data_IF_764802108822
#
_entry.id   IF_764802108822
#
_cell.length_a   1.000
_cell.length_b   1.000
_cell.length_c   1.000
_cell.angle_alpha   90.00
_cell.angle_beta   90.00
_cell.angle_gamma   90.00
#
_symmetry.space_group_name_H-M   'P 1'
#
loop_
_entity.id
_entity.type
_entity.pdbx_description
1 polymer ?
#
# COMPACT_ATOMS: atom_id res chain seq x y z
N UNK A 1 -45.71 -38.71 56.48
CA UNK A 1 -46.87 -38.55 57.55
C UNK A 1 -47.32 -38.44 56.36
N UNK A 2 -48.80 -39.36 56.23
CA UNK A 2 -50.22 -38.93 55.99
C UNK A 2 -50.88 -37.97 56.31
N UNK A 3 -51.92 -37.28 55.66
CA UNK A 3 -53.32 -36.79 55.93
C UNK A 3 -54.55 -36.92 55.11
N UNK A 4 -55.14 -37.66 54.85
CA UNK A 4 -56.33 -38.03 53.72
C UNK A 4 -57.19 -36.66 54.71
N UNK A 5 -58.13 -36.17 54.02
CA UNK A 5 -59.69 -36.00 53.95
C UNK A 5 -60.29 -35.55 52.84
N UNK A 6 -61.26 -36.58 52.86
CA UNK A 6 -62.66 -36.59 51.42
C UNK A 6 -63.35 -35.70 52.21
N UNK A 7 -64.55 -35.27 51.33
CA UNK A 7 -66.23 -35.45 51.94
C UNK A 7 -66.66 -33.82 51.19
N UNK A 8 -67.55 -33.72 50.26
CA UNK A 8 -68.69 -34.48 49.73
C UNK A 8 -69.50 -34.12 49.02
N UNK A 9 -70.80 -34.44 48.34
CA UNK A 9 -71.60 -34.14 47.33
C UNK A 9 -72.62 -33.79 47.57
N UNK A 10 -73.44 -32.98 46.42
CA UNK A 10 -74.82 -33.00 46.08
C UNK A 10 -74.58 -31.33 45.62
N UNK A 11 -75.49 -31.05 44.65
CA UNK A 11 -76.88 -31.53 44.05
C UNK A 11 -77.23 -31.52 42.58
N UNK A 12 -77.86 -31.79 41.75
CA UNK A 12 -79.27 -31.27 41.22
C UNK A 12 -79.41 -30.03 40.37
N UNK A 13 -79.44 -29.94 39.22
CA UNK A 13 -80.40 -29.06 38.20
C UNK A 13 -80.11 -28.66 37.40
N UNK A 14 -80.59 -29.86 36.10
CA UNK A 14 -81.45 -29.90 35.01
C UNK A 14 -81.22 -28.01 34.46
N UNK A 15 -80.51 -27.25 33.34
CA UNK A 15 -82.10 -27.44 31.96
C UNK A 15 -80.91 -27.07 30.38
N UNK A 16 -81.10 -28.05 29.59
CA UNK A 16 -80.43 -27.65 28.16
C UNK A 16 -81.09 -25.86 27.72
N UNK A 17 -79.90 -25.62 27.15
CA UNK A 17 -80.51 -25.10 25.58
C UNK A 17 -78.81 -25.16 25.04
N UNK A 18 -79.44 -25.48 23.80
CA UNK A 18 -78.29 -25.78 22.62
C UNK A 18 -77.91 -24.27 22.27
N UNK A 19 -77.10 -23.77 22.53
CA UNK A 19 -76.66 -22.63 21.89
C UNK A 19 -75.59 -23.05 20.60
N UNK A 20 -76.08 -23.07 19.54
CA UNK A 20 -75.95 -23.54 18.00
C UNK A 20 -74.32 -22.50 18.25
N UNK A 21 -72.82 -22.94 17.86
CA UNK A 21 -71.74 -21.98 17.73
C UNK A 21 -71.17 -22.38 16.97
N UNK A 22 -71.73 -22.16 15.75
CA UNK A 22 -70.96 -22.14 14.40
C UNK A 22 -69.99 -21.23 14.99
N UNK A 23 -68.59 -21.37 13.94
CA UNK A 23 -67.92 -20.48 14.12
C UNK A 23 -67.58 -19.35 13.10
N UNK A 24 -67.59 -18.13 13.63
CA UNK A 24 -67.59 -17.39 12.00
C UNK A 24 -66.59 -17.57 11.29
N UNK A 25 -67.28 -17.71 10.13
CA UNK A 25 -66.28 -17.85 8.56
C UNK A 25 -65.07 -16.74 8.78
N UNK A 26 -63.68 -17.52 8.52
CA UNK A 26 -62.66 -17.12 8.50
C UNK A 26 -62.70 -15.18 7.85
N UNK A 27 -62.83 -14.85 8.45
CA UNK A 27 -62.26 -13.24 8.16
C UNK A 27 -60.59 -13.30 8.52
N UNK A 28 -59.99 -13.38 7.22
CA UNK A 28 -58.31 -13.25 6.58
C UNK A 28 -58.20 -11.57 7.33
N UNK A 29 -57.60 -11.89 8.81
CA UNK A 29 -57.47 -10.59 9.55
C UNK A 29 -55.83 -10.71 9.42
N UNK A 30 -55.33 -10.63 8.35
CA UNK A 30 -53.58 -10.32 8.09
C UNK A 30 -53.46 -9.02 8.18
N UNK A 31 -52.57 -8.95 9.28
CA UNK A 31 -51.90 -7.73 9.98
C UNK A 31 -51.40 -6.90 9.61
N UNK A 32 -52.00 -6.09 9.54
CA UNK A 32 -51.36 -4.54 8.39
C UNK A 32 -50.02 -4.18 9.27
N UNK A 33 -48.77 -4.43 8.55
CA UNK A 33 -47.63 -3.96 9.57
C UNK A 33 -47.44 -2.73 8.15
N UNK A 34 -47.03 -1.68 9.03
CA UNK A 34 -46.18 -0.39 8.92
C UNK A 34 -44.66 -0.64 8.13
N UNK A 35 -44.53 -0.40 7.15
CA UNK A 35 -43.26 -0.25 6.48
C UNK A 35 -42.34 0.73 5.91
N UNK A 36 -40.94 0.57 5.85
CA UNK A 36 -40.05 1.64 4.76
C UNK A 36 -39.92 0.66 4.06
N UNK A 37 -40.10 1.37 2.32
CA UNK A 37 -39.80 0.60 1.90
C UNK A 37 -38.19 1.51 0.62
N UNK A 38 -37.73 1.05 0.08
CA UNK A 38 -37.02 1.51 -0.80
C UNK A 38 -37.08 1.06 -2.53
N UNK A 39 -36.89 2.21 -3.28
CA UNK A 39 -36.96 1.26 -4.78
C UNK A 39 -35.49 1.26 -4.64
N UNK A 40 -34.90 -0.07 -5.11
CA UNK A 40 -34.04 -0.95 -5.62
C UNK A 40 -33.42 -0.28 -6.92
N UNK A 41 -32.00 0.37 -7.13
CA UNK A 41 -31.69 0.41 -8.51
C UNK A 41 -29.85 -0.15 -8.10
N UNK A 42 -29.84 -0.47 -9.63
CA UNK A 42 -28.63 -1.05 -10.31
C UNK A 42 -27.52 0.50 -10.18
N UNK A 43 -26.06 0.41 -9.17
CA UNK A 43 -25.42 1.34 -8.83
C UNK A 43 -23.98 0.73 -8.68
N UNK A 44 -22.94 1.44 -8.92
CA UNK A 44 -21.74 1.25 -8.96
C UNK A 44 -21.02 0.63 -7.50
N UNK A 45 -20.88 -0.52 -6.99
CA UNK A 45 -20.47 -0.82 -5.53
C UNK A 45 -18.71 -0.84 -6.12
N UNK A 46 -17.92 0.01 -4.88
CA UNK A 46 -16.73 -0.22 -4.83
C UNK A 46 -16.26 -0.96 -3.14
N UNK A 47 -15.94 -2.21 -3.41
CA UNK A 47 -14.99 -2.76 -1.85
C UNK A 47 -13.65 -2.35 -1.58
N UNK A 48 -13.12 -1.30 -0.62
CA UNK A 48 -11.94 -1.00 -0.53
C UNK A 48 -11.37 -1.64 0.59
N UNK A 49 -9.93 -1.31 0.49
CA UNK A 49 -9.66 -1.76 2.33
C UNK A 49 -8.64 -0.98 2.68
N UNK A 50 -8.98 -0.54 3.67
CA UNK A 50 -8.46 0.68 3.99
C UNK A 50 -6.99 0.46 5.27
N UNK A 51 -5.86 0.98 5.15
CA UNK A 51 -4.69 0.62 5.12
C UNK A 51 -3.84 1.99 5.73
N UNK A 52 -3.48 1.93 6.63
CA UNK A 52 -2.44 2.52 7.25
C UNK A 52 -0.90 2.80 6.71
N UNK A 53 -0.42 3.68 5.92
CA UNK A 53 1.01 3.95 5.17
C UNK A 53 1.53 5.06 5.45
N UNK A 54 2.93 5.12 5.01
CA UNK A 54 4.24 5.53 5.02
C UNK A 54 4.88 6.05 3.94
N UNK A 55 4.62 7.77 3.63
CA UNK A 55 5.84 7.74 2.10
C UNK A 55 7.11 7.29 2.05
N UNK A 56 7.19 7.03 1.39
CA UNK A 56 9.32 6.69 1.15
C UNK A 56 9.66 7.44 -0.04
N UNK A 57 10.92 8.01 0.40
CA UNK A 57 11.61 7.95 -0.94
C UNK A 57 11.90 6.61 -1.82
N UNK A 58 11.88 7.42 -3.28
CA UNK A 58 12.14 6.14 -4.08
C UNK A 58 13.91 5.54 -3.77
N UNK A 59 15.25 6.87 -3.53
CA UNK A 59 16.08 6.43 -2.88
C UNK A 59 16.58 7.37 -1.91
N UNK A 60 17.04 6.47 -0.79
CA UNK A 60 17.62 7.23 0.27
C UNK A 60 19.13 6.33 0.37
N UNK A 61 20.34 7.25 0.66
CA UNK A 61 21.85 6.91 0.65
C UNK A 61 22.30 7.74 1.35
N UNK A 62 23.27 6.70 2.29
CA UNK A 62 23.98 7.50 3.43
C UNK A 62 25.65 7.52 2.31
N UNK A 63 25.91 8.53 1.85
CA UNK A 63 26.95 8.57 1.24
C UNK A 63 28.25 8.91 2.35
N UNK A 64 29.33 7.56 1.90
CA UNK A 64 30.39 7.96 3.30
C UNK A 64 31.64 8.16 2.50
N UNK A 65 32.97 8.52 3.03
CA UNK A 65 34.03 8.32 2.68
C UNK A 65 34.81 6.60 2.74
N UNK A 66 35.19 6.89 1.18
CA UNK A 66 35.95 6.15 0.92
C UNK A 66 37.46 5.86 0.98
N UNK A 67 38.07 6.95 1.40
CA UNK A 67 39.31 7.45 1.53
C UNK A 67 39.53 8.31 3.05
N UNK A 68 40.39 7.78 3.95
CA UNK A 68 40.43 8.21 5.29
C UNK A 68 41.42 9.82 4.92
N UNK A 69 41.09 10.70 5.68
CA UNK A 69 41.51 12.06 5.78
C UNK A 69 40.77 12.89 6.22
N UNK A 70 41.52 14.59 6.59
CA UNK A 70 41.13 15.77 6.88
C UNK A 70 39.41 16.41 5.72
N UNK A 71 38.71 16.44 6.32
CA UNK A 71 37.55 17.20 5.50
C UNK A 71 38.20 18.76 5.48
N UNK A 72 38.53 18.96 4.19
CA UNK A 72 38.97 19.98 3.87
C UNK A 72 37.84 21.12 3.24
N UNK A 73 36.81 20.85 2.59
CA UNK A 73 36.18 21.46 2.37
C UNK A 73 34.63 21.13 1.85
N UNK A 74 33.38 21.43 2.79
CA UNK A 74 32.01 21.23 2.56
C UNK A 74 31.43 22.17 1.30
N UNK A 75 30.84 21.40 0.27
CA UNK A 75 30.74 22.16 -1.10
C UNK A 75 29.12 22.04 -0.92
N UNK A 76 28.18 21.66 -0.89
CA UNK A 76 26.73 21.31 -0.46
C UNK A 76 26.57 21.48 1.09
N UNK A 77 25.41 22.16 1.11
CA UNK A 77 24.96 22.25 2.57
C UNK A 77 23.98 21.72 2.69
N UNK A 78 23.02 21.02 4.13
CA UNK A 78 21.53 20.53 4.21
C UNK A 78 20.55 21.23 3.30
N UNK A 79 19.87 20.65 2.62
CA UNK A 79 18.73 21.05 1.95
C UNK A 79 19.10 21.12 0.75
N UNK A 80 19.79 21.55 0.32
CA UNK A 80 20.42 21.96 -1.17
C UNK A 80 20.26 20.40 -2.00
N UNK A 81 19.61 20.78 -3.25
CA UNK A 81 19.54 19.95 -4.38
C UNK A 81 20.86 19.90 -5.46
N UNK A 82 21.47 18.09 -5.13
CA UNK A 82 22.28 17.76 -5.91
C UNK A 82 22.31 16.66 -7.30
N UNK A 83 22.96 17.13 -7.86
CA UNK A 83 23.13 16.28 -8.98
C UNK A 83 24.23 15.15 -9.02
N UNK A 84 23.89 13.93 -9.67
CA UNK A 84 24.49 12.77 -9.63
C UNK A 84 26.19 12.93 -10.35
N UNK A 85 27.02 12.59 -9.20
CA UNK A 85 28.48 13.12 -9.75
C UNK A 85 28.99 14.94 -9.48
N UNK A 86 27.84 15.14 -8.79
CA UNK A 86 28.29 16.92 -8.17
C UNK A 86 28.91 16.83 -7.03
N UNK A 87 30.25 17.23 -6.77
CA UNK A 87 31.00 16.69 -5.21
C UNK A 87 30.10 17.42 -4.42
N UNK A 88 30.38 16.50 -3.00
CA UNK A 88 29.36 17.51 -2.43
C UNK A 88 30.33 17.64 -0.58
N UNK A 89 31.76 16.97 -0.64
CA UNK A 89 32.43 17.32 0.04
C UNK A 89 34.14 17.04 -0.71
N UNK A 90 35.29 17.53 0.07
CA UNK A 90 36.71 17.31 -0.43
C UNK A 90 37.34 16.92 0.80
N UNK A 91 37.91 15.86 0.52
CA UNK A 91 38.81 15.79 1.44
C UNK A 91 40.43 16.18 1.31
N UNK A 92 40.95 16.50 2.19
CA UNK A 92 42.76 16.84 2.17
C UNK A 92 43.28 15.89 1.47
N UNK A 93 43.91 15.98 -0.03
CA UNK A 93 44.71 15.39 -0.80
C UNK A 93 45.98 15.84 -1.62
N UNK A 94 46.33 17.04 -0.93
CA UNK A 94 47.80 17.33 -0.61
C UNK A 94 48.99 16.40 -1.07
N UNK A 95 48.94 15.27 0.06
CA UNK A 95 49.59 14.39 0.43
C UNK A 95 49.87 13.83 -1.42
N UNK A 96 48.28 13.39 -1.52
CA UNK A 96 47.86 12.37 -2.52
C UNK A 96 47.95 12.89 -4.06
N UNK A 97 48.13 13.99 -4.00
CA UNK A 97 48.70 14.78 -4.96
C UNK A 97 50.45 14.91 -5.17
N UNK A 98 51.09 15.12 -4.19
CA UNK A 98 52.59 14.77 -4.21
C UNK A 98 53.11 13.82 -4.32
N UNK A 99 52.03 12.29 -3.98
CA UNK A 99 52.72 10.87 -4.47
C UNK A 99 52.33 10.74 -6.08
N UNK A 100 50.71 11.41 -6.79
CA UNK A 100 50.93 11.30 -7.79
C UNK A 100 51.47 11.60 -8.81
N UNK A 101 52.26 12.84 -8.81
CA UNK A 101 53.77 13.88 -9.38
C UNK A 101 54.95 13.26 -9.55
N UNK A 102 54.87 12.20 -8.25
CA UNK A 102 56.20 11.55 -7.73
C UNK A 102 56.08 9.93 -8.68
N UNK A 103 54.48 9.51 -8.72
CA UNK A 103 54.23 8.36 -9.66
C UNK A 103 54.54 8.42 -11.20
N UNK A 104 54.23 10.14 -11.54
CA UNK A 104 53.98 10.30 -13.20
C UNK A 104 55.10 10.51 -13.41
N UNK A 105 55.74 11.30 -12.61
CA UNK A 105 57.28 11.33 -13.05
C UNK A 105 58.09 10.17 -13.27
N UNK A 106 58.42 9.02 -12.86
CA UNK A 106 58.70 7.09 -12.55
C UNK A 106 58.15 6.82 -13.84
N UNK A 107 56.62 7.29 -14.31
CA UNK A 107 56.44 6.10 -15.28
C UNK A 107 56.98 6.86 -16.53
N UNK A 108 56.89 8.35 -16.39
CA UNK A 108 57.65 9.15 -17.54
C UNK A 108 58.93 8.53 -17.82
N UNK A 109 59.92 8.13 -16.78
CA UNK A 109 61.24 7.90 -17.00
C UNK A 109 61.21 6.12 -17.36
N UNK A 110 60.69 5.38 -16.79
CA UNK A 110 60.47 4.00 -16.65
C UNK A 110 60.05 3.87 -18.56
N UNK A 111 59.15 4.73 -19.13
CA UNK A 111 58.41 4.94 -20.48
C UNK A 111 59.44 5.21 -21.64
N UNK A 112 60.24 5.97 -21.24
CA UNK A 112 61.28 6.63 -22.40
C UNK A 112 62.60 5.57 -22.24
N UNK A 113 62.71 4.94 -21.28
CA UNK A 113 63.97 3.82 -21.08
C UNK A 113 63.40 2.75 -21.85
N UNK A 114 62.02 2.23 -21.72
CA UNK A 114 61.06 0.73 -22.80
C UNK A 114 61.05 1.55 -24.13
N UNK A 115 60.70 2.97 -24.66
CA UNK A 115 60.91 2.78 -25.54
C UNK A 115 61.82 3.39 -26.42
N UNK A 116 63.17 3.86 -25.83
CA UNK A 116 64.35 3.50 -26.45
C UNK A 116 65.18 2.16 -26.71
N UNK A 117 64.64 1.44 -25.55
CA UNK A 117 64.92 -0.21 -25.66
C UNK A 117 64.24 -0.99 -26.67
N UNK A 118 62.82 -0.46 -26.69
CA UNK A 118 61.97 -1.11 -27.88
C UNK A 118 62.80 -1.15 -29.47
N UNK A 119 63.07 0.53 -29.66
CA UNK A 119 63.46 1.00 -30.94
C UNK A 119 65.09 0.14 -31.24
N UNK A 120 65.34 0.46 -30.04
CA UNK A 120 66.93 -0.76 -29.98
C UNK A 120 66.79 -2.04 -30.48
N UNK A 121 66.33 -2.56 -29.98
CA UNK A 121 65.51 -4.08 -30.04
C UNK A 121 65.19 -4.46 -31.36
N UNK A 122 63.78 -3.46 -31.83
CA UNK A 122 63.01 -4.09 -32.94
C UNK A 122 63.30 -3.55 -33.98
N UNK A 123 63.90 -2.69 -34.19
CA UNK A 123 64.14 -1.45 -35.40
C UNK A 123 66.21 -1.85 -35.68
N UNK A 124 67.07 -1.69 -34.50
CA UNK A 124 68.16 -1.46 -34.76
C UNK A 124 69.16 -3.18 -34.25
N UNK A 125 67.87 -4.24 -34.15
CA UNK A 125 68.45 -5.30 -33.40
C UNK A 125 69.63 -5.63 -32.51
N UNK A 126 69.64 -4.58 -31.79
CA UNK A 126 70.58 -3.99 -30.35
C UNK A 126 69.97 -4.78 -29.17
N UNK A 127 70.65 -5.33 -28.81
CA UNK A 127 70.29 -5.98 -27.15
C UNK A 127 69.58 -7.28 -27.24
N UNK A 128 69.04 -7.81 -25.84
CA UNK A 128 68.25 -8.90 -25.51
C UNK A 128 67.03 -8.67 -25.22
N UNK A 129 66.45 -10.25 -25.66
CA UNK A 129 64.94 -9.71 -25.59
C UNK A 129 64.37 -10.06 -24.18
N UNK A 130 65.20 -10.44 -23.01
CA UNK A 130 65.27 -10.10 -21.72
C UNK A 130 65.31 -8.62 -21.21
N UNK A 131 66.12 -7.91 -21.67
CA UNK A 131 66.40 -6.21 -21.62
C UNK A 131 65.17 -5.84 -22.36
N UNK A 132 64.66 -6.15 -23.05
CA UNK A 132 63.31 -5.64 -23.73
C UNK A 132 62.48 -5.60 -22.89
N UNK A 133 61.96 -7.01 -22.50
CA UNK A 133 61.02 -7.09 -21.75
C UNK A 133 61.19 -6.50 -20.67
N UNK A 134 62.16 -6.52 -19.60
CA UNK A 134 62.60 -6.23 -18.25
C UNK A 134 62.30 -4.16 -18.47
N UNK A 135 62.23 -3.59 -19.26
CA UNK A 135 62.04 -2.34 -19.51
C UNK A 135 60.78 -2.48 -19.91
N UNK A 136 60.22 -3.28 -20.81
CA UNK A 136 58.48 -3.20 -20.59
C UNK A 136 58.05 -3.17 -19.21
N UNK A 137 57.93 -4.53 -18.82
CA UNK A 137 57.70 -4.83 -17.36
C UNK A 137 57.37 -3.84 -16.18
N UNK A 138 58.84 -3.04 -15.96
CA UNK A 138 59.33 -1.54 -15.22
C UNK A 138 58.15 -0.82 -15.45
N UNK A 139 58.32 -0.47 -17.42
CA UNK A 139 56.99 1.03 -17.55
C UNK A 139 55.71 0.27 -17.00
N UNK A 140 55.09 -1.08 -17.45
CA UNK A 140 53.66 -1.35 -16.95
C UNK A 140 53.62 -1.38 -15.61
N UNK A 141 54.49 -1.54 -14.26
CA UNK A 141 54.47 -1.63 -12.99
C UNK A 141 54.98 0.03 -12.66
N UNK A 142 55.42 0.72 -13.10
CA UNK A 142 55.40 2.32 -13.05
C UNK A 142 53.69 3.12 -13.40
N UNK A 143 53.02 2.53 -14.19
CA UNK A 143 51.78 2.72 -14.97
C UNK A 143 50.65 2.37 -13.61
N UNK A 144 50.95 1.11 -13.36
CA UNK A 144 49.65 0.62 -12.51
C UNK A 144 50.13 1.26 -10.82
N UNK A 145 50.84 1.66 -11.10
CA UNK A 145 51.46 2.43 -9.52
C UNK A 145 50.86 3.75 -9.55
N UNK A 146 50.49 4.69 -10.74
CA UNK A 146 50.58 6.00 -11.13
C UNK A 146 48.87 5.41 -11.40
N UNK A 147 48.21 5.05 -11.43
CA UNK A 147 46.56 4.52 -11.97
C UNK A 147 46.28 3.97 -10.57
N UNK A 148 46.51 3.37 -9.15
CA UNK A 148 46.54 3.30 -8.42
C UNK A 148 45.89 4.65 -7.01
N UNK A 149 47.06 5.29 -7.39
CA UNK A 149 47.31 6.55 -7.17
C UNK A 149 46.31 7.56 -7.13
N UNK A 150 46.28 7.44 -8.64
CA UNK A 150 44.98 8.58 -9.26
C UNK A 150 43.32 8.11 -8.82
N UNK A 151 43.16 6.47 -8.58
CA UNK A 151 41.78 6.17 -8.01
C UNK A 151 42.20 6.36 -6.28
N UNK A 152 42.68 6.98 -5.79
CA UNK A 152 42.51 6.99 -4.22
C UNK A 152 42.59 8.72 -4.23
N UNK A 153 43.03 9.35 -5.23
CA UNK A 153 42.57 10.81 -5.33
C UNK A 153 41.68 11.46 -5.76
N UNK A 154 40.79 10.40 -6.82
CA UNK A 154 39.24 10.42 -7.03
C UNK A 154 38.65 10.09 -5.86
N UNK A 155 38.81 9.29 -5.04
CA UNK A 155 37.86 8.83 -3.92
C UNK A 155 38.19 9.84 -2.89
N UNK A 156 38.99 10.91 -3.17
CA UNK A 156 39.09 12.16 -2.15
C UNK A 156 37.99 13.14 -2.16
N UNK A 157 37.26 13.42 -3.30
CA UNK A 157 36.37 13.80 -3.85
C UNK A 157 34.71 13.16 -3.83
N UNK A 158 34.25 13.33 -2.03
CA UNK A 158 33.19 12.63 -2.20
C UNK A 158 31.87 13.25 -3.33
N UNK A 159 31.36 12.54 -4.11
CA UNK A 159 29.98 12.79 -4.72
C UNK A 159 28.85 12.43 -4.67
N UNK A 160 27.41 13.27 -5.20
CA UNK A 160 26.42 12.45 -5.03
C UNK A 160 26.05 10.87 -6.43
N UNK A 161 25.86 10.20 -5.86
CA UNK A 161 25.67 8.93 -6.75
C UNK A 161 24.58 9.10 -7.58
N UNK A 162 23.46 9.89 -7.27
CA UNK A 162 22.16 10.12 -7.89
C UNK A 162 21.80 11.79 -7.64
N UNK A 163 21.02 11.94 -8.46
CA UNK A 163 19.91 13.48 -8.36
C UNK A 163 19.20 13.11 -6.80
N UNK A 164 19.10 14.13 -6.02
CA UNK A 164 18.23 14.51 -4.53
C UNK A 164 18.52 15.51 -3.81
N UNK A 165 18.46 15.59 -2.78
CA UNK A 165 18.23 16.97 -1.68
C UNK A 165 19.17 16.28 -0.69
N UNK A 166 20.54 16.82 -0.38
CA UNK A 166 21.27 16.59 1.02
C UNK A 166 20.23 16.74 2.12
N UNK A 167 19.59 15.71 2.91
CA UNK A 167 18.98 15.65 4.02
C UNK A 167 19.53 16.27 5.28
N UNK A 168 20.90 15.43 5.29
CA UNK A 168 21.57 15.51 6.57
C UNK A 168 23.35 15.58 6.31
N UNK A 169 23.96 16.33 7.02
CA UNK A 169 25.74 16.40 6.74
C UNK A 169 26.08 15.80 8.33
N UNK A 170 26.95 14.86 7.93
CA UNK A 170 27.36 14.48 9.63
C UNK A 170 28.78 14.82 9.19
N UNK A 171 29.13 15.73 8.56
CA UNK A 171 30.44 16.08 9.20
C UNK A 171 31.03 17.71 8.87
N UNK A 172 31.95 18.04 9.50
CA UNK A 172 32.11 19.63 9.38
C UNK A 172 33.85 19.71 8.61
N UNK A 173 33.94 20.96 8.09
CA UNK A 173 35.07 21.34 8.08
C UNK A 173 36.31 20.96 8.73
N UNK A 174 37.44 20.40 8.90
CA UNK A 174 38.45 19.74 9.84
C UNK A 174 38.27 18.75 10.33
N UNK A 175 36.84 17.93 10.10
CA UNK A 175 37.20 16.91 10.61
C UNK A 175 37.93 15.77 10.12
N UNK A 176 38.33 14.85 10.93
CA UNK A 176 39.30 13.31 10.36
C UNK A 176 37.95 12.81 10.42
N UNK A 177 38.02 11.94 9.06
CA UNK A 177 37.55 10.86 9.23
C UNK A 177 38.20 9.68 8.59
N UNK A 178 37.64 7.88 8.83
CA UNK A 178 37.85 7.06 8.13
C UNK A 178 37.12 6.65 7.14
N UNK A 179 37.56 5.50 6.10
CA UNK A 179 36.91 4.91 5.24
C UNK A 179 35.64 4.37 5.93
N UNK A 180 34.74 4.24 5.17
CA UNK A 180 33.38 4.19 5.68
C UNK A 180 32.89 5.04 6.73
N UNK A 181 33.40 6.30 7.11
CA UNK A 181 32.35 7.07 7.96
C UNK A 181 31.68 8.09 7.45
N UNK A 182 30.33 8.32 8.03
CA UNK A 182 29.30 8.85 6.86
C UNK A 182 29.52 10.23 6.72
N UNK A 183 29.38 10.62 5.54
CA UNK A 183 29.56 12.15 5.23
C UNK A 183 28.24 12.86 5.40
N UNK A 184 27.56 12.06 4.22
CA UNK A 184 26.05 12.80 4.10
C UNK A 184 24.69 11.89 4.08
N UNK A 185 23.64 12.24 4.26
CA UNK A 185 22.57 11.46 3.74
C UNK A 185 22.05 11.99 2.36
N UNK A 186 22.16 11.48 1.59
CA UNK A 186 21.43 11.80 0.41
C UNK A 186 19.38 10.87 -0.19
N UNK A 187 18.88 11.79 -0.63
CA UNK A 187 17.43 11.89 -0.58
C UNK A 187 16.88 11.91 -2.03
N UNK A 188 16.48 10.78 -2.84
CA UNK A 188 16.03 11.32 -4.07
C UNK A 188 14.16 11.63 -3.65
N UNK A 189 13.63 12.66 -3.94
CA UNK A 189 12.05 13.21 -3.75
C UNK A 189 11.10 12.88 -4.56
N UNK A 190 11.94 12.13 -5.65
CA UNK A 190 10.90 12.55 -6.90
C UNK A 190 11.23 10.91 -8.02
N UNK A 191 10.34 10.01 -8.42
CA UNK A 191 9.18 9.75 -7.42
C UNK A 191 9.11 9.66 -5.98
N UNK A 192 8.32 9.63 -5.02
CA UNK A 192 7.61 9.69 -3.94
C UNK A 192 6.32 8.23 -4.21
N UNK A 193 7.12 7.24 -3.33
CA UNK A 193 6.19 6.51 -3.00
C UNK A 193 5.34 6.33 -1.86
N UNK A 194 4.51 4.99 -1.56
CA UNK A 194 3.93 4.54 -0.26
C UNK A 194 3.97 3.57 -0.22
N UNK A 195 4.62 3.04 1.45
CA UNK A 195 4.48 2.02 1.57
C UNK A 195 3.48 1.36 2.63
N UNK A 196 2.58 0.40 2.48
CA UNK A 196 1.39 -0.11 3.20
C UNK A 196 1.48 -1.67 3.75
N UNK A 197 1.28 -1.70 4.18
CA UNK A 197 1.01 -3.46 5.43
C UNK A 197 -0.36 -3.43 4.97
N UNK A 198 -0.35 -4.43 3.78
CA UNK A 198 -2.19 -5.41 3.98
C UNK A 198 -1.94 -6.91 4.92
N UNK A 199 -3.02 -7.25 5.16
CA UNK A 199 -3.26 -8.42 5.79
C UNK A 199 -3.34 -9.06 4.90
N UNK A 200 -2.81 -9.95 5.80
CA UNK A 200 -2.78 -11.90 5.06
C UNK A 200 -4.38 -12.35 4.35
N UNK A 201 -4.92 -11.96 4.98
CA UNK A 201 -6.88 -12.45 4.43
C UNK A 201 -6.92 -11.51 2.97
N UNK A 202 -6.11 -11.21 2.57
CA UNK A 202 -6.62 -10.02 1.12
C UNK A 202 -5.42 -10.20 0.40
N UNK A 203 -4.61 -11.42 0.61
CA UNK A 203 -3.22 -11.49 -0.61
C UNK A 203 -3.88 -12.05 -1.62
N UNK A 204 -5.00 -12.61 -2.09
CA UNK A 204 -5.74 -13.05 -2.94
C UNK A 204 -6.66 -12.05 -4.20
N UNK A 205 -6.86 -10.80 -3.20
CA UNK A 205 -7.39 -9.55 -3.64
C UNK A 205 -6.47 -8.05 -4.15
N UNK A 206 -5.25 -8.90 -4.13
CA UNK A 206 -4.35 -7.07 -3.93
C UNK A 206 -3.15 -7.67 -5.46
N UNK A 207 -3.46 -6.85 -6.04
CA UNK A 207 -2.71 -7.06 -7.31
C UNK A 207 -1.72 -5.91 -7.87
N UNK A 208 -0.64 -6.16 -8.29
CA UNK A 208 0.08 -4.59 -9.05
C UNK A 208 -1.01 -4.17 -9.98
N UNK A 209 -1.36 -2.91 -10.41
CA UNK A 209 -2.01 -2.60 -11.07
C UNK A 209 -3.25 -1.80 -10.56
N UNK A 210 -3.59 -2.50 -9.19
CA UNK A 210 -4.84 -2.04 -8.21
C UNK A 210 -4.42 -0.60 -8.14
N UNK A 211 -6.08 0.49 -8.62
CA UNK A 211 -5.68 1.06 -8.03
C UNK A 211 -5.94 1.44 -6.66
N UNK A 212 -5.76 2.94 -6.30
CA UNK A 212 -5.78 2.86 -4.62
C UNK A 212 -6.31 4.73 -4.76
N UNK A 213 -6.13 5.55 -3.65
CA UNK A 213 -6.42 6.77 -3.12
C UNK A 213 -5.54 6.84 -1.91
N UNK A 214 -4.49 7.54 -1.84
CA UNK A 214 -3.50 8.04 -0.89
C UNK A 214 -4.04 9.20 0.10
N UNK A 215 -4.68 9.53 1.22
CA UNK A 215 -4.52 10.64 1.64
C UNK A 215 -4.15 10.93 2.85
N UNK A 216 -3.38 11.99 2.75
CA UNK A 216 -2.63 12.91 3.35
C UNK A 216 -3.38 13.68 4.43
N UNK A 217 -3.62 13.29 5.72
CA UNK A 217 -3.94 13.95 6.72
C UNK A 217 -3.64 15.05 7.24
N UNK A 218 -2.61 15.00 7.34
CA UNK A 218 -1.29 16.23 7.75
C UNK A 218 -1.81 17.53 7.01
N UNK A 219 -1.93 17.19 5.35
CA UNK A 219 -2.24 18.19 4.33
C UNK A 219 -3.27 18.40 3.72
N UNK A 220 -4.23 17.90 4.22
CA UNK A 220 -5.46 17.56 3.78
C UNK A 220 -5.95 17.96 2.59
N UNK A 221 -4.97 16.86 1.99
CA UNK A 221 -4.81 16.70 0.50
C UNK A 221 -5.24 15.13 0.01
N UNK A 222 -5.40 14.72 -1.45
CA UNK A 222 -5.43 13.22 -1.64
C UNK A 222 -4.84 13.40 -2.82
N UNK A 223 -4.35 11.92 -3.12
CA UNK A 223 -3.47 11.68 -4.16
C UNK A 223 -4.44 10.41 -4.86
N UNK A 224 -4.39 10.12 -6.55
CA UNK A 224 -4.89 9.02 -6.68
C UNK A 224 -2.90 8.67 -6.78
N UNK A 225 -3.04 6.68 -6.72
CA UNK A 225 -2.20 6.27 -6.39
C UNK A 225 -2.26 4.70 -7.18
N UNK A 226 -0.89 4.00 -7.81
CA UNK A 226 -1.44 2.50 -8.90
C UNK A 226 -0.06 2.04 -7.26
N UNK A 227 -0.77 0.66 -6.94
CA UNK A 227 -0.12 -0.55 -6.59
C UNK A 227 1.21 -0.92 -7.79
N UNK A 228 2.21 -0.52 -7.33
CA UNK A 228 3.59 -0.84 -8.44
C UNK A 228 4.21 -2.13 -7.76
N UNK A 229 4.38 -2.36 -6.69
CA UNK A 229 4.53 -3.87 -6.31
C UNK A 229 4.03 -4.49 -4.98
N UNK A 230 3.66 -5.82 -5.27
CA UNK A 230 2.86 -6.77 -3.81
C UNK A 230 4.49 -7.05 -3.65
N UNK A 231 4.90 -7.52 -2.35
CA UNK A 231 5.54 -8.15 -1.38
C UNK A 231 4.99 -9.97 -1.44
N UNK A 232 5.75 -11.10 -2.01
CA UNK A 232 6.00 -11.90 -1.92
C UNK A 232 5.49 -13.33 -0.59
N UNK A 233 5.72 -12.28 0.32
CA UNK A 233 6.23 -12.95 1.69
C UNK A 233 5.43 -12.25 2.55
N UNK A 234 4.73 -12.74 3.70
CA UNK A 234 4.27 -12.47 4.80
C UNK A 234 4.70 -12.08 5.93
N UNK A 235 5.10 -10.94 6.84
CA UNK A 235 6.10 -10.74 8.04
C UNK A 235 4.89 -11.56 9.20
N UNK A 236 5.83 -12.35 9.66
CA UNK A 236 5.61 -13.04 10.72
C UNK A 236 4.71 -12.31 11.94
N UNK A 237 5.49 -11.36 11.91
CA UNK A 237 5.04 -10.16 13.55
C UNK A 237 3.73 -9.96 13.57
N UNK A 238 3.24 -9.11 12.08
CA UNK A 238 2.34 -8.59 12.16
C UNK A 238 1.25 -8.98 10.85
N UNK A 239 1.52 -10.23 10.81
CA UNK A 239 1.01 -11.28 9.47
C UNK A 239 0.47 -10.42 8.39
N UNK A 240 1.23 -9.04 7.77
CA UNK A 240 0.88 -8.47 6.32
C UNK A 240 1.84 -8.58 5.51
N UNK A 241 1.81 -8.32 3.87
CA UNK A 241 2.59 -8.50 3.31
C UNK A 241 2.58 -6.53 2.89
N UNK A 242 4.19 -6.51 2.28
CA UNK A 242 4.37 -4.90 2.07
C UNK A 242 3.54 -5.12 0.50
N UNK A 243 3.33 -3.36 0.52
CA UNK A 243 2.49 -3.15 -0.77
C UNK A 243 3.20 -1.87 -1.32
N UNK A 244 4.15 -1.29 -2.32
CA UNK A 244 3.77 -0.05 -2.63
C UNK A 244 3.38 0.57 -3.80
N UNK A 245 3.36 1.91 -3.85
CA UNK A 245 2.19 2.64 -4.20
C UNK A 245 3.03 3.85 -4.53
N UNK A 246 2.71 4.21 -6.44
CA UNK A 246 3.36 5.37 -7.15
C UNK A 246 2.50 6.29 -7.03
N UNK A 247 2.54 7.90 -6.59
CA UNK A 247 1.74 8.80 -6.16
C UNK A 247 1.15 9.24 -8.09
N UNK A 248 0.27 9.43 -8.13
CA UNK A 248 0.39 10.14 -9.66
C UNK A 248 0.82 11.11 -9.92
N UNK A 249 0.24 12.18 -8.56
CA UNK A 249 0.60 13.32 -8.53
C UNK A 249 1.19 13.48 -6.72
N UNK A 250 2.38 13.79 -7.04
CA UNK A 250 2.35 14.56 -5.57
C UNK A 250 2.83 16.25 -5.29
N UNK A 251 2.22 16.27 -4.13
CA UNK A 251 2.33 17.79 -4.05
C UNK A 251 3.44 18.15 -3.41
N UNK A 252 4.60 19.03 -3.37
CA UNK A 252 5.62 19.75 -3.16
C UNK A 252 5.74 20.07 -1.82
N UNK A 253 4.61 19.50 -0.94
CA UNK A 253 4.39 19.98 0.72
C UNK A 253 4.56 18.17 1.66
N UNK A 254 4.80 17.26 0.14
CA UNK A 254 4.84 15.65 0.61
C UNK A 254 6.30 15.49 0.78
N UNK A 255 6.95 15.02 2.38
CA UNK A 255 8.22 14.80 2.75
C UNK A 255 7.86 13.00 2.82
N UNK A 256 9.04 12.34 3.00
CA UNK A 256 9.52 10.98 3.38
C UNK A 256 8.79 10.72 4.63
N UNK A 257 8.64 9.89 5.33
CA UNK A 257 8.18 9.26 6.71
C UNK A 257 6.95 10.28 7.14
N UNK A 258 5.98 10.74 5.93
CA UNK A 258 4.66 11.14 6.76
C UNK A 258 3.84 10.00 6.55
N UNK A 259 3.09 9.96 7.62
CA UNK A 259 1.89 8.52 8.04
C UNK A 259 0.71 9.37 6.86
N UNK A 260 -0.01 8.32 6.40
CA UNK A 260 -0.79 8.54 5.48
C UNK A 260 -1.74 7.40 5.50
N UNK A 261 -3.11 7.53 4.89
CA UNK A 261 -4.15 6.33 5.06
C UNK A 261 -4.08 6.42 3.20
N UNK A 262 -4.52 5.04 2.98
CA UNK A 262 -4.30 4.51 2.02
C UNK A 262 -5.88 3.61 1.61
N UNK A 263 -6.43 3.96 0.51
CA UNK A 263 -7.87 3.33 0.18
C UNK A 263 -7.66 2.27 -0.96
N UNK A 264 -7.16 1.38 -0.68
CA UNK A 264 -6.74 0.80 -2.06
C UNK A 264 -8.25 -0.01 -2.24
N UNK A 265 -8.34 -0.17 -3.73
CA UNK A 265 -9.63 -1.02 -4.21
C UNK A 265 -9.69 -2.16 -4.52
N UNK A 266 -10.70 -2.87 -4.22
CA UNK A 266 -10.58 -4.41 -4.14
C UNK A 266 -11.49 -5.29 -5.13
N UNK A 267 -12.31 -4.54 -4.92
CA UNK A 267 -13.39 -5.06 -6.49
C UNK A 267 -14.41 -3.63 -6.83
N UNK A 268 -13.96 -3.38 -7.91
CA UNK A 268 -15.23 -1.89 -9.01
C UNK A 268 -16.08 -3.01 -9.12
N UNK A 269 -17.57 -3.02 -8.98
CA UNK A 269 -18.68 -3.79 -9.66
C UNK A 269 -19.33 -2.83 -10.06
N UNK A 270 -19.73 -3.03 -11.57
CA UNK A 270 -20.73 -1.99 -11.64
C UNK A 270 -22.00 -2.79 -12.11
N UNK A 271 -23.04 -1.67 -11.95
CA UNK A 271 -24.23 -1.88 -12.21
C UNK A 271 -24.72 -3.45 -11.82
N UNK A 272 -24.40 -3.32 -9.66
CA UNK A 272 -25.31 -4.65 -9.41
C UNK A 272 -26.25 -3.43 -8.30
N UNK A 273 -26.65 -4.53 -7.48
CA UNK A 273 -27.89 -4.23 -6.71
C UNK A 273 -27.30 -4.32 -5.29
N UNK A 274 -27.33 -3.04 -4.35
CA UNK A 274 -26.97 -3.04 -3.31
C UNK A 274 -27.54 -2.33 -2.15
N UNK A 275 -27.58 -3.44 -1.04
CA UNK A 275 -29.26 -2.99 0.10
C UNK A 275 -28.08 -2.73 1.45
N UNK A 276 -29.06 -1.64 2.09
CA UNK A 276 -28.46 -2.09 3.47
C UNK A 276 -28.16 -3.44 3.90
N UNK A 277 -27.13 -3.14 5.00
CA UNK A 277 -27.40 -4.97 5.88
C UNK A 277 -28.80 -4.92 6.62
N UNK A 278 -29.07 -3.57 7.16
CA UNK A 278 -30.13 -4.09 8.23
C UNK A 278 -31.59 -4.36 7.52
N UNK A 279 -31.62 -4.41 5.99
CA UNK A 279 -32.73 -5.01 5.27
C UNK A 279 -32.74 -6.33 5.29
N UNK A 280 -31.65 -6.87 5.53
CA UNK A 280 -31.61 -8.63 5.26
C UNK A 280 -31.94 -9.47 6.57
N UNK A 281 -32.65 -10.27 6.58
CA UNK A 281 -33.22 -11.36 7.95
C UNK A 281 -32.49 -12.17 7.79
N UNK A 282 -31.80 -12.96 8.53
CA UNK A 282 -31.26 -14.50 8.44
C UNK A 282 -31.93 -15.30 9.02
N UNK A 283 -31.90 -16.33 7.80
CA UNK A 283 -32.69 -18.08 7.91
C UNK A 283 -31.96 -18.62 8.67
N UNK A 284 -32.45 -20.20 8.89
CA UNK A 284 -31.78 -21.60 8.92
C UNK A 284 -30.57 -22.04 7.44
N UNK A 285 -31.59 -21.71 5.99
CA UNK A 285 -30.63 -21.88 5.26
C UNK A 285 -29.82 -20.76 4.47
N UNK A 286 -29.90 -19.23 5.67
CA UNK A 286 -29.34 -18.28 4.94
C UNK A 286 -29.96 -17.03 5.09
N UNK A 287 -29.73 -16.25 3.91
CA UNK A 287 -30.48 -14.73 4.28
C UNK A 287 -31.38 -14.57 3.03
N UNK A 288 -33.12 -13.87 3.82
CA UNK A 288 -33.68 -13.18 3.31
C UNK A 288 -33.79 -12.00 3.19
N UNK A 289 -34.78 -11.58 2.14
CA UNK A 289 -35.21 -10.01 2.23
C UNK A 289 -36.93 -10.23 1.67
N UNK A 290 -37.40 -9.09 2.27
CA UNK A 290 -38.99 -8.94 1.93
C UNK A 290 -39.28 -7.45 0.96
N UNK A 291 -40.14 -8.24 -0.10
CA UNK A 291 -40.45 -6.93 -1.33
C UNK A 291 -41.51 -6.75 -1.16
N UNK A 292 -41.78 -5.56 -0.90
CA UNK A 292 -43.31 -4.96 -1.56
C UNK A 292 -44.04 -5.38 -2.92
N UNK A 293 -44.64 -5.96 -2.49
CA UNK A 293 -45.08 -6.63 -4.26
C UNK A 293 -46.68 -5.83 -4.22
N UNK A 294 -47.24 -5.11 -5.42
CA UNK A 294 -48.30 -4.15 -5.17
C UNK A 294 -49.67 -5.69 -5.76
N UNK A 295 -50.70 -5.54 -4.95
CA UNK A 295 -51.77 -6.17 -5.15
C UNK A 295 -52.58 -5.13 -5.76
N UNK A 296 -53.95 -5.62 -6.64
CA UNK A 296 -55.07 -4.62 -7.01
C UNK A 296 -55.73 -3.84 -5.68
N UNK A 297 -55.42 -2.14 -5.61
CA UNK A 297 -55.76 -1.90 -4.66
C UNK A 297 -55.13 -1.13 -4.00
N UNK A 298 -54.19 -0.57 -3.94
CA UNK A 298 -53.05 0.15 -3.50
C UNK A 298 -52.81 -0.56 -1.52
N UNK A 299 -52.83 -1.30 -1.52
CA UNK A 299 -52.46 -2.50 -0.57
C UNK A 299 -51.07 -3.65 -1.16
N UNK A 300 -49.93 -3.19 -0.37
CA UNK A 300 -49.08 -4.10 -0.78
C UNK A 300 -48.70 -5.30 -0.23
N UNK A 301 -47.97 -6.64 -0.56
CA UNK A 301 -48.19 -7.66 0.23
C UNK A 301 -46.63 -8.24 0.20
N UNK A 302 -46.28 -8.53 1.02
CA UNK A 302 -44.91 -8.93 1.26
C UNK A 302 -44.08 -10.20 1.14
N UNK A 303 -43.09 -9.96 0.02
CA UNK A 303 -43.02 -11.43 -0.63
C UNK A 303 -41.68 -11.68 -0.45
N UNK A 304 -41.46 -13.03 0.77
CA UNK A 304 -40.23 -13.51 0.70
C UNK A 304 -38.74 -13.45 -0.52
N UNK A 305 -37.57 -13.21 -0.44
CA UNK A 305 -36.73 -13.61 -1.75
C UNK A 305 -35.32 -14.12 -0.61
N UNK A 306 -34.85 -15.20 -0.87
CA UNK A 306 -33.77 -15.88 -0.62
C UNK A 306 -32.56 -15.45 -1.60
N UNK A 307 -31.49 -14.92 -0.71
CA UNK A 307 -31.07 -13.92 -1.59
C UNK A 307 -28.91 -14.71 -1.72
N UNK A 308 -28.22 -14.91 -2.50
CA UNK A 308 -27.31 -14.68 -2.74
C UNK A 308 -26.28 -13.85 -2.70
N UNK A 309 -25.62 -13.29 -1.09
CA UNK A 309 -24.90 -12.21 -1.18
C UNK A 309 -23.14 -12.52 -1.48
N UNK A 310 -22.96 -10.93 -1.72
CA UNK A 310 -21.31 -10.99 -2.43
C UNK A 310 -20.91 -10.44 -1.74
N UNK A 311 -19.89 -8.96 -2.30
CA UNK A 311 -19.25 -8.60 -1.33
C UNK A 311 -20.07 -7.21 -0.26
N UNK A 312 -19.20 -6.88 0.86
CA UNK A 312 -20.29 -6.27 1.43
C UNK A 312 -19.30 -4.88 2.26
N UNK A 313 -19.23 -3.74 2.23
CA UNK A 313 -18.40 -2.71 2.50
C UNK A 313 -19.32 -1.58 3.17
N UNK A 314 -19.35 -0.66 3.94
CA UNK A 314 -19.69 0.44 5.04
C UNK A 314 -21.72 0.03 4.67
N UNK A 315 -21.83 -1.06 5.32
CA UNK A 315 -23.00 -1.62 6.26
C UNK A 315 -24.27 -1.61 4.86
N UNK A 316 -23.47 -1.96 3.69
CA UNK A 316 -24.01 -2.16 2.55
C UNK A 316 -23.45 -3.76 1.76
N UNK A 317 -24.44 -4.43 1.30
CA UNK A 317 -24.07 -5.71 0.82
C UNK A 317 -24.57 -5.57 -0.69
N UNK A 318 -23.96 -6.26 -1.53
CA UNK A 318 -23.65 -6.47 -2.84
C UNK A 318 -24.93 -7.77 -2.86
N UNK A 319 -26.14 -8.09 -3.77
CA UNK A 319 -26.57 -9.12 -3.97
C UNK A 319 -26.39 -9.81 -5.34
N UNK A 320 -26.17 -11.06 -5.03
CA UNK A 320 -25.57 -11.94 -6.66
C UNK A 320 -27.09 -12.23 -7.37
N UNK A 321 -27.98 -12.30 -6.59
CA UNK A 321 -29.24 -13.38 -6.95
C UNK A 321 -30.00 -12.89 -6.02
N UNK A 322 -31.60 -12.98 -6.03
CA UNK A 322 -32.74 -12.71 -5.39
C UNK A 322 -33.35 -11.87 -5.68
N UNK A 323 -32.93 -10.18 -5.80
CA UNK A 323 -33.41 -9.22 -6.29
C UNK A 323 -33.03 -8.74 -7.90
N UNK A 324 -33.96 -7.87 -7.82
CA UNK A 324 -33.87 -7.03 -9.20
C UNK A 324 -34.20 -5.73 -9.13
N UNK A 325 -33.84 -4.57 -9.85
CA UNK A 325 -33.49 -3.59 -10.27
C UNK A 325 -35.21 -2.82 -10.24
N UNK A 326 -35.40 -2.26 -9.46
CA UNK A 326 -37.33 -1.87 -9.75
C UNK A 326 -37.76 -2.83 -8.43
N UNK A 327 -37.52 -3.65 -7.61
CA UNK A 327 -37.91 -4.45 -6.75
C UNK A 327 -37.72 -3.12 -5.38
N UNK A 328 -39.23 -3.55 -4.94
CA UNK A 328 -39.53 -2.52 -3.40
C UNK A 328 -38.82 -3.10 -2.06
N UNK A 329 -37.77 -2.88 -1.84
CA UNK A 329 -37.33 -3.53 -0.94
C UNK A 329 -37.61 -3.07 0.83
N UNK A 330 -38.11 -3.44 1.68
CA UNK A 330 -38.28 -3.33 2.68
C UNK A 330 -37.25 -3.42 3.35
N UNK A 331 -37.09 -1.73 4.20
CA UNK A 331 -36.16 -1.53 4.86
C UNK A 331 -36.10 -0.96 6.09
N UNK A 332 -37.19 -1.20 6.76
CA UNK A 332 -37.82 -1.09 8.35
C UNK A 332 -39.19 -1.86 8.29
N UNK A 333 -39.11 -2.41 9.65
CA UNK A 333 -40.25 -3.29 9.74
C UNK A 333 -39.77 -5.21 9.27
N UNK A 334 -38.98 -5.22 9.09
CA UNK A 334 -38.70 -6.74 8.53
C UNK A 334 -38.40 -7.54 9.57
N UNK A 335 -38.48 -7.54 10.35
CA UNK A 335 -38.07 -8.34 11.66
C UNK A 335 -39.95 -8.84 12.47
N UNK A 336 -41.28 -8.26 11.82
CA UNK A 336 -42.15 -8.01 12.15
C UNK A 336 -43.22 -8.94 11.15
N UNK A 337 -42.31 -8.91 10.09
CA UNK A 337 -43.20 -9.30 8.58
C UNK A 337 -43.28 -11.13 8.44
N UNK A 338 -43.94 -11.96 8.13
CA UNK A 338 -44.35 -12.85 7.52
C UNK A 338 -44.69 -12.75 6.07
N UNK A 339 -44.36 -13.81 5.66
CA UNK A 339 -44.83 -14.14 3.71
C UNK A 339 -46.51 -13.59 3.54
N UNK A 340 -46.61 -13.01 2.90
CA UNK A 340 -47.79 -12.68 2.38
C UNK A 340 -48.70 -11.87 3.13
N UNK A 341 -47.61 -11.17 4.23
CA UNK A 341 -48.34 -10.08 5.26
C UNK A 341 -48.74 -8.64 4.18
N UNK A 342 -49.70 -8.14 4.68
CA UNK A 342 -50.32 -7.19 3.99
C UNK A 342 -49.88 -5.50 4.78
N UNK A 343 -48.71 -4.60 3.74
CA UNK A 343 -48.15 -4.45 4.12
C UNK A 343 -48.62 -2.49 3.72
N UNK A 344 -48.41 -1.81 4.71
CA UNK A 344 -49.00 -0.21 4.68
C UNK A 344 -47.28 0.41 4.29
N UNK A 345 -47.16 1.09 3.38
CA UNK A 345 -45.86 1.68 3.28
C UNK A 345 -46.14 3.17 3.58
N UNK A 346 -45.31 3.49 4.60
CA UNK A 346 -44.96 4.58 5.21
C UNK A 346 -43.86 5.35 4.21
N UNK A 347 -44.38 6.30 3.90
CA UNK A 347 -43.30 7.53 3.35
C UNK A 347 -42.48 8.33 4.56
N UNK A 348 -40.95 8.37 4.16
CA UNK A 348 -40.52 8.90 5.31
C UNK A 348 -40.64 11.01 4.29
N UNK A 349 -40.86 10.69 5.44
CA UNK A 349 -40.80 12.64 5.12
C UNK A 349 -39.55 13.11 4.98
#
# INVERSE_FOLDING_TARGET
GALVVAIGATGCGEDADAVDTSPPDGADSRRIINVRVERLASRPFTDVIRLTGTVIADRSVIVAAEEGGKVAEVIIDKGQFVRAGQPIAQLDDELLRAQRDEAQASLSLAYQLWERTRRLFDEDGIGTENEYLQARFTCDQARARLQLIEARLARTKIRAPFDGVLDARHVEVGSIVAPGTPIATLVDLSPLKVTAGVPERYAADVEAGAQAKVIFPALADTSDAIVEFVGAAVHPGNRTFPVELSLQSATRSVKPEMVVDVVLERHHLENVVVVPRQALVRTEDGFCAFVAVMAEGEEAVAEVRNLTLGASANDQVVILSGLSSDDRLVVLGQTQIADGDRLRIVSAR
#
